data_IF_966148831159
#
_entry.id   IF_966148831159
#
_cell.length_a   1.000
_cell.length_b   1.000
_cell.length_c   1.000
_cell.angle_alpha   90.00
_cell.angle_beta   90.00
_cell.angle_gamma   90.00
#
_symmetry.space_group_name_H-M   'P 1'
#
loop_
_entity.id
_entity.type
_entity.pdbx_description
1 polymer ?
#
# COMPACT_ATOMS: atom_id res chain seq x y z
N UNK A 1 20.72 76.87 -59.26
CA UNK A 1 19.70 76.53 -59.29
C UNK A 1 20.71 74.86 -59.88
N UNK A 2 20.71 73.89 -58.60
CA UNK A 2 21.27 72.45 -59.20
C UNK A 2 20.16 71.62 -58.24
N UNK A 3 19.27 70.69 -58.95
CA UNK A 3 19.32 69.05 -59.25
C UNK A 3 19.41 68.21 -57.88
N UNK A 4 18.55 67.83 -57.86
CA UNK A 4 17.28 66.68 -58.48
C UNK A 4 18.63 65.49 -58.35
N UNK A 5 17.93 64.69 -57.14
CA UNK A 5 18.02 63.17 -57.62
C UNK A 5 17.85 62.52 -56.29
N UNK A 6 16.53 61.78 -56.22
CA UNK A 6 16.01 60.68 -55.91
C UNK A 6 16.84 59.49 -55.94
N UNK A 7 16.51 58.28 -55.20
CA UNK A 7 16.06 58.17 -53.91
C UNK A 7 16.60 57.09 -53.59
N UNK A 8 15.86 56.51 -51.33
CA UNK A 8 16.12 55.90 -51.11
C UNK A 8 17.38 55.57 -50.55
N UNK A 9 17.20 55.86 -49.18
CA UNK A 9 18.29 54.71 -47.87
C UNK A 9 18.05 55.02 -46.36
N UNK A 10 17.17 54.04 -46.04
CA UNK A 10 17.17 53.97 -44.30
C UNK A 10 16.33 54.44 -43.30
N UNK A 11 15.25 54.19 -43.01
CA UNK A 11 14.50 54.32 -41.76
C UNK A 11 15.34 53.33 -40.63
N UNK A 12 16.26 53.58 -39.87
CA UNK A 12 16.40 52.40 -38.60
C UNK A 12 15.85 53.27 -37.49
N UNK A 13 14.74 52.49 -36.92
CA UNK A 13 14.20 52.89 -35.64
C UNK A 13 14.56 51.72 -34.78
N UNK A 14 15.12 52.33 -33.92
CA UNK A 14 15.12 51.68 -32.59
C UNK A 14 13.75 51.80 -31.77
N UNK A 15 13.84 49.87 -31.70
CA UNK A 15 13.79 49.44 -30.05
C UNK A 15 13.11 47.74 -29.91
N UNK A 16 13.47 47.24 -29.27
CA UNK A 16 12.89 45.76 -28.47
C UNK A 16 12.82 45.02 -30.13
N UNK A 17 13.64 43.92 -29.57
CA UNK A 17 13.74 42.49 -30.11
C UNK A 17 14.93 41.92 -29.98
N UNK A 18 15.37 40.51 -29.24
CA UNK A 18 16.13 39.28 -29.81
C UNK A 18 17.44 39.51 -30.12
N UNK A 19 18.11 38.43 -28.95
CA UNK A 19 18.90 37.48 -29.37
C UNK A 19 19.37 36.37 -28.15
N UNK A 20 19.22 35.28 -27.91
CA UNK A 20 20.16 34.12 -27.11
C UNK A 20 19.05 32.53 -27.36
N UNK A 21 19.29 32.23 -28.87
CA UNK A 21 19.79 31.29 -28.96
C UNK A 21 19.33 30.33 -28.67
N UNK A 22 19.14 29.14 -29.46
CA UNK A 22 18.69 27.78 -29.32
C UNK A 22 19.35 26.92 -28.31
N UNK A 23 18.41 26.85 -27.15
CA UNK A 23 18.70 25.23 -26.28
C UNK A 23 17.65 24.69 -26.58
N UNK A 24 17.18 23.29 -27.36
CA UNK A 24 16.20 22.69 -27.31
C UNK A 24 15.94 21.92 -25.48
N UNK A 25 15.20 22.30 -25.08
CA UNK A 25 14.79 21.63 -23.44
C UNK A 25 13.57 20.96 -23.42
N UNK A 26 14.44 19.32 -23.57
CA UNK A 26 13.82 17.97 -23.24
C UNK A 26 12.89 18.42 -22.58
N UNK A 27 11.38 18.32 -22.62
CA UNK A 27 10.31 17.86 -21.95
C UNK A 27 10.62 16.50 -21.34
N UNK A 28 11.13 16.05 -20.64
CA UNK A 28 11.17 14.99 -19.86
C UNK A 28 11.60 14.85 -18.96
N UNK A 29 11.48 16.35 -17.77
CA UNK A 29 11.43 16.18 -16.68
C UNK A 29 9.89 16.64 -15.98
N UNK A 30 9.40 16.72 -16.70
CA UNK A 30 7.65 17.13 -16.28
C UNK A 30 6.78 15.21 -16.17
N UNK A 31 7.42 15.02 -16.27
CA UNK A 31 6.72 13.37 -16.19
C UNK A 31 7.02 12.49 -14.70
N UNK A 32 7.71 13.13 -14.09
CA UNK A 32 8.47 12.48 -12.92
C UNK A 32 7.48 13.36 -11.94
N UNK A 33 7.08 14.27 -11.95
CA UNK A 33 6.20 14.97 -10.78
C UNK A 33 5.05 14.83 -10.64
N UNK A 34 4.55 13.70 -11.19
CA UNK A 34 3.45 13.19 -10.93
C UNK A 34 3.18 12.06 -10.21
N UNK A 35 4.08 11.72 -9.22
CA UNK A 35 4.28 10.79 -7.96
C UNK A 35 4.64 11.42 -7.06
N UNK A 36 2.80 12.66 -6.74
CA UNK A 36 2.49 13.12 -6.12
C UNK A 36 1.92 12.15 -4.58
N UNK A 37 2.03 12.00 -3.46
CA UNK A 37 1.66 10.98 -2.27
C UNK A 37 1.48 9.75 -1.98
N UNK A 38 2.88 9.25 -2.38
CA UNK A 38 3.19 8.44 -1.50
C UNK A 38 4.24 8.76 -0.09
N UNK A 39 3.29 8.46 1.05
CA UNK A 39 3.52 8.99 1.97
C UNK A 39 5.32 8.41 2.24
N UNK A 40 6.16 9.16 2.50
CA UNK A 40 7.14 8.56 2.54
C UNK A 40 8.04 7.44 3.25
N UNK A 41 8.09 5.83 2.54
CA UNK A 41 7.59 4.73 2.98
C UNK A 41 8.73 4.62 4.38
N UNK A 42 8.24 4.29 5.22
CA UNK A 42 9.23 4.27 6.44
C UNK A 42 9.84 3.14 6.49
N UNK A 43 11.46 3.12 7.26
CA UNK A 43 12.07 1.47 6.90
C UNK A 43 11.25 0.47 7.01
N UNK A 44 11.97 0.10 6.47
CA UNK A 44 11.36 -2.00 6.15
C UNK A 44 10.57 -2.38 7.58
N UNK A 45 11.65 -2.15 8.65
CA UNK A 45 11.39 -2.72 10.18
C UNK A 45 9.82 -1.60 10.35
N UNK A 46 9.24 -0.83 10.17
CA UNK A 46 8.98 0.44 10.63
C UNK A 46 7.36 -0.40 9.80
N UNK A 47 7.37 -0.24 8.80
CA UNK A 47 6.41 -1.13 7.47
C UNK A 47 5.70 -2.09 7.79
N UNK A 48 6.61 -2.73 8.07
CA UNK A 48 5.89 -4.40 8.47
C UNK A 48 5.61 -4.27 9.96
N UNK A 49 5.96 -3.49 11.00
CA UNK A 49 5.36 -3.20 12.32
C UNK A 49 4.39 -2.68 12.26
N UNK A 50 3.96 -1.86 11.61
CA UNK A 50 2.60 -0.96 11.06
C UNK A 50 1.49 -1.98 10.38
N UNK A 51 2.17 -2.56 9.43
CA UNK A 51 1.21 -3.75 8.75
C UNK A 51 0.54 -5.23 10.23
N UNK A 52 2.09 -5.73 10.74
CA UNK A 52 1.53 -6.54 11.83
C UNK A 52 0.62 -5.83 13.04
N UNK A 53 0.39 -4.71 13.24
CA UNK A 53 -0.12 -3.93 14.40
C UNK A 53 -2.10 -3.80 13.33
N UNK A 54 -1.69 -3.22 12.23
CA UNK A 54 -3.10 -3.68 11.63
C UNK A 54 -3.99 -4.34 11.49
N UNK A 55 -2.87 -5.75 11.32
CA UNK A 55 -3.66 -7.00 10.83
C UNK A 55 -3.97 -7.97 12.45
N UNK A 56 -3.57 -7.15 13.40
CA UNK A 56 -3.88 -7.56 14.92
C UNK A 56 -4.91 -6.88 15.54
N UNK A 57 -5.21 -5.50 15.07
CA UNK A 57 -6.75 -4.88 15.49
C UNK A 57 -7.40 -5.38 14.35
N UNK A 58 -7.66 -5.93 13.13
CA UNK A 58 -8.50 -6.34 12.26
C UNK A 58 -8.90 -7.67 12.86
N UNK A 59 -7.99 -8.37 13.23
CA UNK A 59 -8.19 -9.69 13.79
C UNK A 59 -8.79 -9.07 15.44
N UNK A 60 -8.75 -8.50 16.03
CA UNK A 60 -9.71 -8.27 17.46
C UNK A 60 -10.99 -7.88 17.06
N UNK A 61 -11.18 -6.77 16.01
CA UNK A 61 -12.34 -6.67 15.28
C UNK A 61 -13.14 -7.92 15.01
N UNK A 62 -12.44 -9.14 14.13
CA UNK A 62 -12.93 -10.09 13.97
C UNK A 62 -13.35 -11.00 14.91
N UNK A 63 -12.74 -10.77 16.08
CA UNK A 63 -13.05 -11.74 16.88
C UNK A 63 -14.26 -11.08 17.66
N UNK A 64 -14.46 -10.06 17.82
CA UNK A 64 -15.27 -9.37 18.39
C UNK A 64 -16.85 -9.92 17.70
N UNK A 65 -17.06 -9.13 16.60
CA UNK A 65 -18.27 -9.03 15.18
C UNK A 65 -18.46 -10.13 14.77
N UNK A 66 -17.64 -11.40 14.12
CA UNK A 66 -17.95 -12.16 13.26
C UNK A 66 -19.12 -13.10 13.98
N UNK A 67 -19.83 -13.46 12.72
CA UNK A 67 -20.77 -14.62 13.16
C UNK A 67 -20.82 -15.79 12.69
N UNK A 68 -19.84 -15.81 11.67
CA UNK A 68 -19.11 -17.08 11.07
C UNK A 68 -17.95 -17.00 11.90
N UNK A 69 -17.91 -18.47 12.89
CA UNK A 69 -17.06 -19.32 13.32
C UNK A 69 -15.52 -19.47 13.07
N UNK A 70 -15.70 -19.63 11.30
CA UNK A 70 -14.17 -19.56 10.80
C UNK A 70 -13.28 -18.62 10.86
N UNK A 71 -14.80 -17.09 10.40
CA UNK A 71 -14.15 -16.16 10.54
C UNK A 71 -13.32 -15.16 12.11
N UNK A 72 -14.38 -15.75 13.05
CA UNK A 72 -14.11 -16.11 14.28
C UNK A 72 -12.01 -16.60 14.47
N UNK A 73 -12.13 -17.78 14.47
CA UNK A 73 -10.70 -18.06 14.21
C UNK A 73 -9.54 -17.52 13.23
N UNK A 74 -10.25 -16.78 12.34
CA UNK A 74 -9.22 -16.83 11.28
C UNK A 74 -8.89 -15.03 12.30
N UNK A 75 -9.31 -14.35 12.40
CA UNK A 75 -9.30 -13.45 13.55
C UNK A 75 -7.89 -13.56 14.68
N UNK A 76 -8.52 -14.88 15.11
CA UNK A 76 -7.95 -14.75 16.58
C UNK A 76 -6.64 -15.73 16.01
N UNK A 77 -6.32 -16.22 14.93
CA UNK A 77 -5.00 -17.12 13.98
C UNK A 77 -3.85 -15.44 13.60
N UNK A 78 -4.68 -14.51 12.73
CA UNK A 78 -4.37 -13.31 12.84
C UNK A 78 -3.52 -12.76 13.90
N UNK A 79 -4.32 -12.41 15.24
CA UNK A 79 -3.63 -11.93 16.32
C UNK A 79 -2.26 -12.75 16.67
N UNK A 80 -2.53 -14.30 16.35
CA UNK A 80 -1.25 -14.94 17.08
C UNK A 80 0.01 -14.69 16.13
N UNK A 81 -0.45 -14.97 15.15
CA UNK A 81 0.76 -14.97 14.04
C UNK A 81 1.55 -13.19 13.84
N UNK A 82 0.66 -12.65 13.79
CA UNK A 82 1.03 -10.97 13.69
C UNK A 82 1.87 -10.48 15.19
N UNK A 83 1.42 -10.88 16.00
CA UNK A 83 2.12 -10.87 17.13
C UNK A 83 3.35 -11.53 17.62
N UNK A 84 3.72 -12.96 17.01
CA UNK A 84 4.82 -13.22 17.07
C UNK A 84 5.93 -12.75 16.34
N UNK A 85 5.32 -12.42 14.80
CA UNK A 85 5.91 -11.58 13.43
C UNK A 85 6.36 -10.34 14.46
N UNK A 86 5.65 -9.36 14.77
CA UNK A 86 6.38 -7.88 15.49
C UNK A 86 7.11 -8.51 16.68
N UNK A 87 7.46 -9.07 17.40
CA UNK A 87 8.29 -9.61 18.05
C UNK A 87 9.81 -10.06 17.49
N UNK A 88 9.65 -10.43 16.39
CA UNK A 88 10.84 -11.20 15.78
C UNK A 88 11.66 -9.46 15.44
N UNK A 89 10.70 -9.00 14.47
CA UNK A 89 10.70 -7.50 14.46
C UNK A 89 11.37 -6.35 15.01
N UNK A 90 11.40 -6.49 16.58
CA UNK A 90 11.70 -6.15 17.08
C UNK A 90 13.07 -6.20 17.74
N UNK A 91 13.18 -7.74 17.79
CA UNK A 91 14.46 -8.48 18.20
C UNK A 91 15.78 -7.95 16.95
N UNK A 92 14.86 -7.86 15.44
CA UNK A 92 15.42 -7.79 14.34
C UNK A 92 16.22 -5.92 14.69
N UNK A 93 15.26 -4.48 15.65
CA UNK A 93 15.49 -3.54 15.47
C UNK A 93 16.17 -3.69 16.36
N UNK A 94 16.13 -4.24 17.85
CA UNK A 94 17.33 -3.96 18.75
C UNK A 94 18.58 -4.25 18.31
N UNK A 95 18.56 -5.20 17.48
CA UNK A 95 20.14 -5.41 17.25
C UNK A 95 20.69 -4.62 15.97
N UNK A 96 20.10 -3.39 15.56
CA UNK A 96 20.16 -2.73 14.54
C UNK A 96 20.67 -1.29 15.08
N UNK A 97 20.26 -1.52 16.75
CA UNK A 97 20.12 -0.52 17.00
C UNK A 97 19.09 0.50 17.23
N UNK A 98 17.98 0.08 16.52
CA UNK A 98 16.75 1.00 16.35
C UNK A 98 16.16 0.97 17.01
N UNK A 99 15.17 2.21 17.62
CA UNK A 99 13.93 1.65 18.62
C UNK A 99 12.67 1.65 17.96
N UNK A 100 11.90 0.77 17.25
CA UNK A 100 10.88 0.09 16.57
C UNK A 100 9.59 -0.01 17.16
N UNK A 101 8.67 1.93 17.30
CA UNK A 101 7.51 1.59 17.77
C UNK A 101 6.72 1.76 16.59
N UNK A 102 5.76 0.29 16.79
CA UNK A 102 4.95 0.05 15.68
C UNK A 102 3.30 1.00 16.13
N UNK A 103 3.49 2.16 14.88
CA UNK A 103 2.17 3.14 14.75
C UNK A 103 1.18 2.84 13.41
N UNK A 104 0.11 2.89 13.77
CA UNK A 104 -0.76 2.90 13.11
C UNK A 104 -0.60 4.48 11.74
N UNK A 105 -0.47 4.18 10.65
CA UNK A 105 -1.06 5.28 9.49
C UNK A 105 -2.12 5.67 10.04
N UNK A 106 -3.13 7.41 9.41
CA UNK A 106 -4.16 7.50 9.77
C UNK A 106 -5.09 6.62 8.99
N UNK A 107 -4.91 6.70 7.67
CA UNK A 107 -5.07 5.33 6.74
C UNK A 107 -5.44 3.88 6.94
N UNK A 108 -4.60 3.91 7.79
CA UNK A 108 -4.85 2.28 9.00
C UNK A 108 -5.71 2.32 9.80
N UNK A 109 -5.75 3.51 10.45
CA UNK A 109 -6.48 3.64 11.88
C UNK A 109 -8.44 3.49 11.29
N UNK A 110 -8.32 4.44 9.88
CA UNK A 110 -9.66 4.94 9.60
C UNK A 110 -10.39 3.19 9.22
N UNK A 111 -9.38 2.52 8.44
CA UNK A 111 -9.52 1.22 7.53
C UNK A 111 -10.22 0.75 9.13
N UNK A 112 -9.44 0.33 9.76
CA UNK A 112 -10.06 -0.82 10.48
C UNK A 112 -11.23 0.07 11.58
N UNK A 113 -11.16 1.30 11.67
CA UNK A 113 -12.45 1.73 12.04
C UNK A 113 -13.96 1.37 11.21
N UNK A 114 -13.91 1.75 9.74
CA UNK A 114 -14.63 1.54 8.89
C UNK A 114 -15.22 -0.09 9.21
N UNK A 115 -14.01 -0.72 9.01
CA UNK A 115 -14.60 -2.44 9.29
C UNK A 115 -15.35 -2.80 10.33
N UNK A 116 -15.03 -1.82 11.43
CA UNK A 116 -15.31 -2.41 13.14
C UNK A 116 -17.03 -1.41 13.21
N UNK A 117 -17.14 -0.34 12.15
CA UNK A 117 -18.64 0.33 12.17
C UNK A 117 -19.22 -0.60 11.42
N UNK A 118 -18.65 -1.76 10.30
CA UNK A 118 -19.73 -2.23 9.37
C UNK A 118 -21.17 -3.01 10.41
N UNK A 119 -22.46 -3.71 9.35
CA UNK A 119 -23.54 -4.43 9.88
C UNK A 119 -22.51 -5.77 10.29
N UNK A 120 -23.05 -6.40 11.53
CA UNK A 120 -22.85 -7.98 11.14
C UNK A 120 -23.21 -8.64 10.05
N UNK A 121 -24.49 -8.47 9.97
CA UNK A 121 -24.44 -9.47 8.52
C UNK A 121 -23.28 -9.36 7.28
N UNK A 122 -22.84 -8.05 7.26
CA UNK A 122 -22.20 -7.72 6.03
C UNK A 122 -20.62 -8.08 6.47
N UNK A 123 -20.30 -8.04 7.80
CA UNK A 123 -18.83 -8.08 8.47
C UNK A 123 -18.17 -9.22 7.87
N UNK A 124 -18.60 -10.70 7.89
CA UNK A 124 -17.69 -11.50 7.65
C UNK A 124 -17.61 -11.55 6.44
N UNK A 125 -18.16 -11.64 5.05
CA UNK A 125 -17.57 -10.98 3.93
C UNK A 125 -16.73 -10.07 3.54
N UNK A 126 -17.19 -8.65 4.13
CA UNK A 126 -16.50 -7.58 3.79
C UNK A 126 -15.28 -7.88 4.62
N UNK A 127 -14.87 -8.41 5.62
CA UNK A 127 -13.59 -8.41 6.58
C UNK A 127 -12.74 -9.83 5.42
N UNK A 128 -13.28 -11.04 5.45
CA UNK A 128 -12.31 -11.67 4.61
C UNK A 128 -11.91 -11.29 3.37
N UNK A 129 -12.48 -10.65 2.73
CA UNK A 129 -12.34 -10.20 1.09
C UNK A 129 -11.02 -9.19 1.33
N UNK A 130 -11.48 -8.12 2.96
CA UNK A 130 -10.31 -7.05 2.95
C UNK A 130 -8.92 -7.67 3.56
N UNK A 131 -8.78 -9.17 4.02
CA UNK A 131 -7.86 -9.82 4.43
C UNK A 131 -7.12 -10.43 3.13
N UNK A 132 -7.98 -11.30 1.84
CA UNK A 132 -7.08 -11.62 1.05
C UNK A 132 -6.71 -10.05 0.42
N UNK A 133 -6.77 -9.39 0.50
CA UNK A 133 -6.43 -7.61 -0.43
C UNK A 133 -4.73 -7.89 0.22
N UNK A 134 -5.36 -7.27 1.69
CA UNK A 134 -4.44 -7.38 2.23
C UNK A 134 -2.35 -8.13 2.54
N UNK A 135 -3.22 -9.48 2.59
CA UNK A 135 -2.11 -10.37 2.26
C UNK A 135 -1.39 -10.60 0.77
N UNK A 136 -2.52 -10.22 -0.13
CA UNK A 136 -1.95 -10.27 -1.67
C UNK A 136 -0.99 -9.11 -1.74
N UNK A 137 -1.15 -8.18 -1.55
CA UNK A 137 -0.42 -6.64 -1.32
C UNK A 137 0.68 -7.08 -0.98
N UNK A 138 0.56 -7.89 0.72
CA UNK A 138 1.88 -7.85 1.90
C UNK A 138 3.04 -8.59 0.79
N UNK A 139 2.60 -9.56 0.44
CA UNK A 139 2.83 -11.21 -0.58
C UNK A 139 3.98 -10.01 -1.40
N UNK A 140 2.98 -9.38 -2.41
CA UNK A 140 4.05 -8.66 -3.27
C UNK A 140 5.30 -7.63 -3.26
N UNK A 141 4.53 -7.21 -2.15
CA UNK A 141 5.65 -6.39 -1.44
C UNK A 141 7.33 -7.09 -1.33
N UNK A 142 6.94 -8.20 -0.51
CA UNK A 142 8.30 -8.88 0.58
C UNK A 142 8.57 -9.72 -0.76
N UNK A 143 7.98 -10.04 -1.65
CA UNK A 143 8.68 -10.37 -3.12
C UNK A 143 10.07 -9.99 -3.57
N UNK A 144 10.02 -8.45 -3.53
CA UNK A 144 10.58 -7.41 -3.87
C UNK A 144 12.00 -7.61 -2.91
N UNK A 145 11.79 -7.74 -1.62
CA UNK A 145 12.78 -7.87 -0.56
C UNK A 145 13.27 -9.27 -0.36
N UNK A 146 13.22 -10.41 -1.21
CA UNK A 146 13.37 -11.55 -0.93
C UNK A 146 15.03 -11.61 -1.53
N UNK A 147 15.56 -10.61 -1.99
CA UNK A 147 17.03 -10.18 -1.99
C UNK A 147 18.01 -9.14 -1.16
N UNK A 148 16.77 -8.88 -0.27
CA UNK A 148 17.52 -7.49 0.40
C UNK A 148 19.08 -8.06 0.85
N UNK A 149 19.54 -6.99 0.76
CA UNK A 149 21.22 -6.96 1.33
C UNK A 149 21.48 -7.27 2.82
N UNK A 150 21.09 -6.81 3.56
CA UNK A 150 20.10 -7.28 5.31
C UNK A 150 20.05 -8.45 5.19
N UNK A 151 20.80 -9.48 5.56
CA UNK A 151 20.94 -10.97 5.95
C UNK A 151 19.67 -11.25 7.42
N UNK A 152 19.52 -10.28 7.76
CA UNK A 152 18.34 -10.16 8.70
C UNK A 152 17.11 -10.33 7.94
N UNK A 153 17.02 -9.16 7.43
CA UNK A 153 15.56 -8.94 6.57
C UNK A 153 15.39 -9.97 5.86
N UNK A 154 16.46 -10.37 5.18
CA UNK A 154 16.30 -11.53 3.81
C UNK A 154 15.71 -13.02 4.67
N UNK A 155 16.07 -12.86 5.77
CA UNK A 155 16.07 -14.27 7.03
C UNK A 155 14.41 -13.90 6.80
N UNK A 156 13.95 -13.00 7.32
CA UNK A 156 12.41 -12.09 8.06
C UNK A 156 11.86 -12.82 6.61
N UNK A 157 11.97 -12.20 5.86
CA UNK A 157 11.02 -12.65 4.43
C UNK A 157 10.74 -13.84 3.92
N UNK A 158 12.06 -14.56 3.86
CA UNK A 158 11.99 -15.89 3.37
C UNK A 158 10.84 -16.71 4.69
N UNK A 159 10.74 -16.55 6.22
CA UNK A 159 10.01 -16.92 7.04
C UNK A 159 8.66 -16.69 6.92
N UNK A 160 8.55 -15.47 6.80
CA UNK A 160 7.01 -14.65 6.96
C UNK A 160 6.02 -14.84 5.32
N UNK A 161 6.83 -14.96 4.49
CA UNK A 161 6.06 -15.35 3.15
C UNK A 161 5.22 -16.89 2.84
N UNK A 162 5.34 -17.37 3.30
CA UNK A 162 4.56 -18.84 3.52
C UNK A 162 3.53 -18.84 4.84
N UNK A 163 3.82 -18.21 5.26
CA UNK A 163 2.88 -17.72 6.73
C UNK A 163 1.59 -16.98 6.30
N UNK A 164 1.93 -15.79 5.08
CA UNK A 164 0.96 -14.80 4.80
C UNK A 164 -0.06 -15.90 3.08
N UNK A 165 1.01 -16.17 2.86
CA UNK A 165 0.24 -17.20 1.64
C UNK A 165 -0.74 -18.48 2.07
N UNK A 166 -0.16 -18.57 3.74
CA UNK A 166 -0.86 -20.42 3.91
C UNK A 166 -2.49 -19.00 4.92
N UNK A 167 -2.41 -18.22 5.22
CA UNK A 167 -3.28 -16.79 5.40
C UNK A 167 -4.18 -16.74 4.41
N UNK A 168 -3.53 -16.01 3.29
CA UNK A 168 -4.56 -15.89 2.02
C UNK A 168 -5.26 -16.84 1.57
N UNK A 169 -4.96 -18.19 1.43
CA UNK A 169 -5.28 -19.25 1.16
C UNK A 169 -6.67 -19.75 2.00
N UNK A 170 -6.50 -19.99 2.97
CA UNK A 170 -7.36 -19.93 4.39
C UNK A 170 -8.58 -19.02 3.88
N UNK A 171 -8.05 -17.62 3.99
CA UNK A 171 -8.86 -16.77 3.61
C UNK A 171 -9.92 -16.92 2.01
N UNK A 172 -9.51 -17.18 0.82
CA UNK A 172 -9.91 -17.69 -0.32
C UNK A 172 -10.57 -18.54 0.23
N UNK A 173 -10.25 -19.59 0.79
CA UNK A 173 -11.61 -20.64 1.05
C UNK A 173 -12.53 -20.35 1.60
N UNK A 174 -12.24 -19.74 3.17
CA UNK A 174 -13.65 -19.01 3.84
C UNK A 174 -14.57 -18.25 2.52
N UNK A 175 -13.86 -17.36 2.16
CA UNK A 175 -14.63 -16.39 1.10
C UNK A 175 -15.75 -17.39 -0.39
N UNK A 176 -14.58 -18.36 -0.60
CA UNK A 176 -15.54 -19.25 -1.47
C UNK A 176 -16.59 -20.13 -1.32
N UNK A 177 -16.69 -20.75 0.08
CA UNK A 177 -17.40 -21.06 0.53
C UNK A 177 -18.64 -20.52 1.24
N UNK A 178 -18.35 -18.98 1.68
CA UNK A 178 -19.51 -18.07 1.46
C UNK A 178 -20.27 -17.62 0.27
N UNK A 179 -19.17 -17.92 -0.78
CA UNK A 179 -19.87 -17.21 -2.11
C UNK A 179 -21.46 -18.72 -2.67
N UNK A 180 -20.66 -19.63 -2.28
CA UNK A 180 -21.22 -21.03 -2.45
C UNK A 180 -22.55 -21.01 -2.01
N UNK A 181 -22.47 -20.73 -0.53
CA UNK A 181 -24.06 -20.93 0.50
C UNK A 181 -24.53 -19.63 -0.11
N UNK A 182 -24.37 -18.33 -0.01
CA UNK A 182 -25.31 -17.24 -1.28
C UNK A 182 -25.88 -18.49 -2.28
N UNK A 183 -25.51 -18.71 -3.02
CA UNK A 183 -26.21 -18.94 -4.39
C UNK A 183 -26.96 -20.25 -4.37
N UNK A 184 -26.88 -21.22 -3.04
CA UNK A 184 -27.66 -21.98 -3.32
C UNK A 184 -28.87 -21.92 -1.97
N UNK A 185 -28.98 -20.63 -1.33
CA UNK A 185 -29.96 -20.01 -0.66
C UNK A 185 -30.54 -18.99 -1.71
N UNK A 186 -30.46 -19.16 -2.78
CA UNK A 186 -31.04 -18.10 -3.85
C UNK A 186 -31.59 -18.67 -4.67
N UNK A 187 -31.04 -20.26 -4.99
CA UNK A 187 -32.17 -21.49 -5.50
C UNK A 187 -33.03 -21.96 -5.03
N UNK A 188 -33.08 -21.81 -3.57
CA UNK A 188 -33.81 -22.56 -2.54
C UNK A 188 -35.27 -21.82 -2.36
N UNK A 189 -35.27 -20.91 -3.11
CA UNK A 189 -36.71 -19.28 -2.44
C UNK A 189 -37.36 -19.31 -3.83
N UNK A 190 -36.89 -19.71 -5.15
CA UNK A 190 -37.38 -20.15 -6.67
C UNK A 190 -38.81 -21.28 -6.15
#
# INVERSE_FOLDING_TARGET
MKRLCIPVLAVVLMACGQRGNEARHDNTEAREEMTRTEEKEGSFLERMAAFDLKQIRLGEVAVQKATDDRVKKFGGDMIKQHTASTLQLQDIAHRQGVNLVPELSRNDQDEVGRLNEENKDEFDRSYIRHMVHEQKMMIERLNKDTNDKDTAIRSYVQRTLPALDSSMTEANKILEDMRKQMNNRNISHD
#
